data_IF_289912810449
#
_entry.id   IF_289912810449
#
_cell.length_a   1.000
_cell.length_b   1.000
_cell.length_c   1.000
_cell.angle_alpha   90.00
_cell.angle_beta   90.00
_cell.angle_gamma   90.00
#
_symmetry.space_group_name_H-M   'P 1'
#
loop_
_entity.id
_entity.type
_entity.pdbx_description
1 polymer ?
#
# COMPACT_ATOMS: atom_id res chain seq x y z
N UNK A 1 -22.63 43.27 23.64
CA UNK A 1 -22.88 44.71 23.63
C UNK A 1 -23.16 45.67 24.96
N UNK A 2 -23.78 45.18 25.86
CA UNK A 2 -24.17 46.23 27.24
C UNK A 2 -23.45 46.06 27.87
N UNK A 3 -22.36 45.23 28.42
CA UNK A 3 -21.53 44.83 29.07
C UNK A 3 -20.40 45.29 28.59
N UNK A 4 -20.09 45.71 27.76
CA UNK A 4 -18.79 46.25 27.29
C UNK A 4 -18.83 47.50 27.23
N UNK A 5 -20.22 48.24 26.95
CA UNK A 5 -20.46 49.69 27.02
C UNK A 5 -20.67 50.20 28.36
N UNK A 6 -20.57 49.58 29.37
CA UNK A 6 -20.62 50.01 31.04
C UNK A 6 -19.44 50.05 31.87
N UNK A 7 -18.48 49.84 30.64
CA UNK A 7 -16.62 49.99 31.25
C UNK A 7 -16.67 49.64 32.89
N UNK A 8 -16.82 50.58 33.72
CA UNK A 8 -16.66 50.90 34.73
C UNK A 8 -17.22 50.22 36.16
N UNK A 9 -18.37 49.52 35.76
CA UNK A 9 -19.20 48.92 36.80
C UNK A 9 -19.17 47.54 37.20
N UNK A 10 -18.55 46.95 36.16
CA UNK A 10 -18.68 44.99 36.27
C UNK A 10 -17.28 44.76 36.74
N UNK A 11 -17.16 43.50 37.73
CA UNK A 11 -16.12 42.94 37.90
C UNK A 11 -15.28 42.40 36.92
N UNK A 12 -13.96 42.54 37.32
CA UNK A 12 -13.13 42.29 35.75
C UNK A 12 -12.88 40.53 35.69
N UNK A 13 -13.47 39.85 36.22
CA UNK A 13 -13.38 38.52 36.17
C UNK A 13 -14.58 38.15 35.31
N UNK A 14 -15.56 39.11 35.27
CA UNK A 14 -17.21 38.65 34.74
C UNK A 14 -17.35 39.13 33.41
N UNK A 15 -16.35 40.36 33.27
CA UNK A 15 -16.38 41.14 31.89
C UNK A 15 -15.41 39.94 31.20
N UNK A 16 -14.54 39.42 31.62
CA UNK A 16 -13.53 38.66 30.70
C UNK A 16 -14.15 37.00 30.80
N UNK A 17 -14.91 36.32 31.58
CA UNK A 17 -15.92 35.62 31.40
C UNK A 17 -17.08 35.69 30.28
N UNK A 18 -17.90 36.54 30.69
CA UNK A 18 -18.80 36.79 29.33
C UNK A 18 -18.19 37.21 27.90
N UNK A 19 -16.56 38.03 27.64
CA UNK A 19 -16.45 38.41 26.13
C UNK A 19 -15.84 36.90 25.84
N UNK A 20 -15.87 36.22 26.82
CA UNK A 20 -15.59 34.56 25.74
C UNK A 20 -16.46 34.06 25.68
N UNK A 21 -17.62 33.71 26.31
CA UNK A 21 -18.99 33.25 26.23
C UNK A 21 -19.51 34.05 25.01
N UNK A 22 -19.22 35.16 24.62
CA UNK A 22 -20.15 36.00 23.54
C UNK A 22 -19.55 35.36 22.61
N UNK A 23 -18.26 35.37 22.46
CA UNK A 23 -17.78 35.21 21.19
C UNK A 23 -17.76 33.91 21.07
N UNK A 24 -17.84 32.63 22.01
CA UNK A 24 -18.28 31.80 21.14
C UNK A 24 -19.70 31.16 21.06
N UNK A 25 -20.55 32.08 21.53
CA UNK A 25 -22.03 32.27 21.06
C UNK A 25 -21.99 32.75 19.72
N UNK A 26 -21.38 33.33 19.12
CA UNK A 26 -20.91 34.48 17.90
C UNK A 26 -20.46 33.32 16.78
N UNK A 27 -20.26 32.41 17.48
CA UNK A 27 -19.09 31.34 16.43
C UNK A 27 -20.06 30.36 16.22
N UNK A 28 -21.06 30.02 17.02
CA UNK A 28 -21.75 28.84 16.95
C UNK A 28 -23.06 29.54 16.16
N UNK A 29 -23.22 30.86 15.95
CA UNK A 29 -24.20 31.61 15.27
C UNK A 29 -23.24 31.88 14.02
N UNK A 30 -22.21 31.10 13.24
CA UNK A 30 -21.49 31.17 12.38
C UNK A 30 -20.91 32.60 11.68
N UNK A 31 -21.39 34.00 12.80
CA UNK A 31 -20.72 35.07 12.83
C UNK A 31 -19.06 35.22 13.59
N UNK A 32 -18.71 35.04 12.59
CA UNK A 32 -17.06 34.53 12.70
C UNK A 32 -16.12 36.48 13.30
N UNK A 33 -16.67 36.84 12.75
CA UNK A 33 -16.43 38.64 12.67
C UNK A 33 -16.51 38.94 14.04
N UNK A 34 -17.84 38.88 14.37
CA UNK A 34 -18.42 38.92 16.13
C UNK A 34 -17.10 37.85 17.16
N UNK A 35 -16.93 36.99 16.62
CA UNK A 35 -16.21 35.88 17.37
C UNK A 35 -14.54 36.31 17.33
N UNK A 36 -14.50 37.05 16.31
CA UNK A 36 -12.89 37.11 16.46
C UNK A 36 -12.87 38.77 17.06
N UNK A 37 -13.99 39.56 17.22
CA UNK A 37 -13.45 41.04 17.89
C UNK A 37 -13.66 40.52 19.31
N UNK A 38 -14.91 40.15 19.81
CA UNK A 38 -14.80 39.87 21.29
C UNK A 38 -13.58 38.42 21.76
N UNK A 39 -12.59 37.76 21.25
CA UNK A 39 -11.90 37.22 21.45
C UNK A 39 -10.41 38.10 21.17
N UNK A 40 -10.26 39.26 20.26
CA UNK A 40 -9.71 40.12 20.20
C UNK A 40 -9.40 40.93 21.79
N UNK A 41 -10.91 41.75 21.99
CA UNK A 41 -10.97 42.31 22.98
C UNK A 41 -10.97 41.81 24.34
N UNK A 42 -11.06 40.09 24.50
CA UNK A 42 -10.57 39.24 25.56
C UNK A 42 -9.35 39.28 25.88
N UNK A 43 -8.62 39.06 24.60
CA UNK A 43 -6.99 38.89 24.91
C UNK A 43 -6.22 40.11 25.38
N UNK A 44 -6.88 41.00 25.42
CA UNK A 44 -5.79 41.84 26.00
C UNK A 44 -6.69 42.54 27.35
N UNK A 45 -7.73 41.92 28.13
CA UNK A 45 -8.10 42.04 29.52
C UNK A 45 -7.63 41.04 30.41
N UNK A 46 -7.72 39.47 29.45
CA UNK A 46 -7.03 38.46 30.07
C UNK A 46 -5.48 38.13 30.79
N UNK A 47 -6.07 37.93 32.21
CA UNK A 47 -4.11 37.99 32.99
C UNK A 47 -4.09 36.29 32.89
N UNK A 48 -3.02 36.46 32.00
CA UNK A 48 -2.88 34.65 32.61
C UNK A 48 -3.52 33.58 31.85
N UNK A 49 -3.84 33.61 30.35
CA UNK A 49 -4.93 32.78 30.13
C UNK A 49 -4.34 31.15 30.20
N UNK A 50 -5.34 30.61 29.98
CA UNK A 50 -5.29 29.13 29.50
C UNK A 50 -5.10 28.51 28.07
N UNK A 51 -4.64 27.37 28.02
CA UNK A 51 -4.47 27.23 26.49
C UNK A 51 -5.93 26.91 25.79
N UNK A 52 -6.95 26.93 26.66
CA UNK A 52 -7.87 26.65 25.07
C UNK A 52 -8.87 27.94 24.45
N UNK A 53 -8.52 28.99 25.22
CA UNK A 53 -9.03 30.14 24.43
C UNK A 53 -7.88 30.75 22.81
N UNK A 54 -6.73 30.63 23.33
CA UNK A 54 -6.19 29.97 21.77
C UNK A 54 -6.24 29.22 20.77
N UNK A 55 -6.72 27.90 21.68
CA UNK A 55 -7.30 26.81 20.76
C UNK A 55 -8.59 27.28 20.16
N UNK A 56 -9.39 27.96 20.82
CA UNK A 56 -10.70 28.43 20.36
C UNK A 56 -10.47 29.91 19.12
N UNK A 57 -9.48 30.85 19.30
CA UNK A 57 -9.45 31.67 18.56
C UNK A 57 -8.49 30.68 17.14
N UNK A 58 -7.94 30.14 17.20
CA UNK A 58 -7.38 29.19 15.89
C UNK A 58 -8.32 28.85 15.17
N UNK A 59 -9.67 28.18 15.87
CA UNK A 59 -10.91 27.48 15.41
C UNK A 59 -11.72 28.61 14.63
N UNK A 60 -11.49 30.04 15.11
CA UNK A 60 -12.14 30.85 14.23
C UNK A 60 -11.65 31.51 13.30
N UNK A 61 -10.31 31.91 13.77
CA UNK A 61 -9.41 31.99 12.26
C UNK A 61 -9.49 30.89 11.16
N UNK A 62 -9.59 29.62 11.16
CA UNK A 62 -9.38 28.61 10.57
C UNK A 62 -11.05 28.77 9.79
N UNK A 63 -12.27 29.22 10.17
CA UNK A 63 -13.30 29.15 9.92
C UNK A 63 -13.75 30.34 8.81
N UNK A 64 -12.61 31.08 8.82
CA UNK A 64 -11.96 32.64 8.73
C UNK A 64 -11.61 31.93 7.24
N UNK A 65 -10.51 31.21 6.90
CA UNK A 65 -9.65 30.70 6.19
C UNK A 65 -8.19 31.79 6.23
N UNK A 66 -8.02 32.30 7.51
CA UNK A 66 -6.77 32.73 7.66
C UNK A 66 -5.76 31.93 8.35
N UNK A 67 -5.57 30.83 7.38
CA UNK A 67 -4.56 30.01 8.10
C UNK A 67 -3.46 30.26 9.01
N UNK A 68 -2.64 31.23 8.38
CA UNK A 68 -1.44 31.83 9.01
C UNK A 68 -1.56 31.70 10.55
N UNK A 69 -2.89 32.71 10.67
CA UNK A 69 -3.09 33.34 12.33
C UNK A 69 -3.82 31.88 13.05
N UNK A 70 -4.23 30.73 11.81
CA UNK A 70 -4.92 29.73 12.99
C UNK A 70 -3.55 28.62 13.47
N UNK A 71 -2.65 28.90 12.68
CA UNK A 71 -1.46 28.36 13.05
C UNK A 71 -0.45 28.84 14.36
N UNK A 72 -0.73 30.39 14.02
CA UNK A 72 0.07 30.94 15.07
C UNK A 72 -0.59 30.81 16.84
N UNK A 73 -1.86 31.06 16.29
CA UNK A 73 -2.27 30.57 17.56
C UNK A 73 -2.61 28.86 18.75
N UNK A 74 -2.53 28.14 17.28
CA UNK A 74 -2.52 26.72 17.44
C UNK A 74 -0.89 26.50 18.54
N UNK A 75 -0.44 26.78 17.97
CA UNK A 75 1.24 26.75 18.58
C UNK A 75 1.13 27.43 19.41
N UNK A 76 0.75 28.83 19.86
CA UNK A 76 0.82 29.47 21.18
C UNK A 76 0.13 28.68 21.81
N UNK A 77 -1.44 28.08 22.10
CA UNK A 77 -2.02 27.56 22.67
C UNK A 77 -1.11 26.15 23.06
N UNK A 78 -0.66 25.54 22.36
CA UNK A 78 0.53 24.29 23.03
C UNK A 78 0.99 24.82 23.41
N UNK A 79 2.07 25.34 23.29
CA UNK A 79 2.98 26.13 24.36
C UNK A 79 2.64 26.27 25.80
N UNK A 80 1.77 26.98 25.67
CA UNK A 80 0.62 27.33 27.04
C UNK A 80 0.57 25.84 27.47
N UNK A 81 0.05 25.22 27.25
CA UNK A 81 -0.47 23.81 27.65
C UNK A 81 0.88 23.04 28.52
N UNK A 82 1.66 22.90 27.48
CA UNK A 82 3.13 22.11 27.71
C UNK A 82 3.89 22.99 29.11
N UNK A 83 3.90 24.36 29.29
CA UNK A 83 4.39 25.07 30.27
C UNK A 83 3.40 25.03 31.54
N UNK A 84 2.37 24.41 31.28
CA UNK A 84 1.18 24.39 32.40
C UNK A 84 1.02 22.57 32.45
N UNK A 85 1.66 21.59 31.73
CA UNK A 85 1.52 20.41 31.95
C UNK A 85 0.16 20.01 31.48
N UNK A 86 -0.65 20.85 30.91
CA UNK A 86 -2.25 20.14 30.60
C UNK A 86 -2.41 19.92 29.52
N UNK A 87 -2.88 18.62 29.35
CA UNK A 87 -3.64 17.98 27.97
C UNK A 87 -4.08 18.98 26.72
N UNK A 88 -3.38 18.27 25.72
CA UNK A 88 -3.48 18.55 24.31
C UNK A 88 -4.32 18.00 23.31
N UNK A 89 -6.00 17.91 23.57
CA UNK A 89 -6.74 17.03 22.79
C UNK A 89 -6.20 16.61 21.15
N UNK A 90 -6.52 15.41 21.02
CA UNK A 90 -6.11 14.94 19.14
C UNK A 90 -6.79 15.70 18.59
N UNK A 91 -8.48 16.58 18.74
CA UNK A 91 -8.82 17.50 17.89
C UNK A 91 -7.80 18.72 17.68
N UNK A 92 -7.40 19.42 18.26
CA UNK A 92 -6.18 20.36 18.01
C UNK A 92 -5.10 20.13 17.56
N UNK A 93 -4.50 19.30 17.71
CA UNK A 93 -3.26 18.14 16.92
C UNK A 93 -4.01 18.36 15.71
N UNK A 94 -4.85 17.47 15.15
CA UNK A 94 -5.69 17.41 13.86
C UNK A 94 -5.89 18.33 12.91
N UNK A 95 -6.42 19.53 13.82
CA UNK A 95 -6.56 20.76 13.10
C UNK A 95 -5.45 21.06 12.93
N UNK A 96 -3.84 21.25 13.94
CA UNK A 96 -2.93 21.78 13.33
C UNK A 96 -1.94 20.81 12.16
N UNK A 97 -2.26 19.75 12.11
CA UNK A 97 -2.35 18.71 10.96
C UNK A 97 -2.59 19.07 9.78
N UNK A 98 -3.83 20.13 9.83
CA UNK A 98 -4.84 20.42 8.67
C UNK A 98 -4.42 21.28 7.91
N UNK A 99 -3.97 22.30 8.84
CA UNK A 99 -3.60 23.80 8.83
C UNK A 99 -2.14 23.60 8.13
N UNK A 100 -1.05 23.08 8.83
CA UNK A 100 0.08 22.90 7.81
C UNK A 100 -0.03 21.94 6.63
N UNK A 101 -0.80 20.83 6.38
CA UNK A 101 -1.30 20.53 5.16
C UNK A 101 -1.81 21.15 4.31
N UNK A 102 -2.53 22.60 4.57
CA UNK A 102 -3.26 23.51 3.33
C UNK A 102 -2.11 24.35 3.30
N UNK A 103 -0.67 24.28 4.12
CA UNK A 103 -0.37 25.27 3.66
C UNK A 103 1.38 24.44 2.88
N UNK A 104 1.45 23.35 2.48
CA UNK A 104 1.95 22.39 2.10
C UNK A 104 3.37 22.30 3.18
N UNK A 105 3.70 22.44 4.30
CA UNK A 105 4.72 22.87 5.09
C UNK A 105 4.61 21.19 6.05
N UNK A 106 5.55 20.27 4.73
CA UNK A 106 5.48 18.93 5.27
C UNK A 106 6.12 18.19 6.33
N UNK A 107 7.46 19.51 6.69
CA UNK A 107 8.18 19.26 7.93
C UNK A 107 7.16 19.47 8.91
N UNK A 108 6.36 20.34 9.25
CA UNK A 108 5.44 20.82 10.51
C UNK A 108 4.26 19.83 10.52
N UNK A 109 3.79 18.98 9.15
CA UNK A 109 2.69 18.18 8.90
C UNK A 109 3.16 16.61 9.32
N UNK A 110 4.57 16.46 9.18
CA UNK A 110 5.15 14.90 9.52
C UNK A 110 5.44 15.30 11.69
N UNK A 111 5.82 16.30 11.99
CA UNK A 111 5.99 16.20 13.18
C UNK A 111 4.95 16.70 14.08
N UNK A 112 3.95 17.13 13.88
CA UNK A 112 2.72 16.79 14.35
C UNK A 112 1.80 15.49 14.34
N UNK A 113 2.07 14.75 13.13
CA UNK A 113 1.64 13.44 12.77
C UNK A 113 2.38 12.62 13.87
N UNK A 114 3.62 12.58 13.95
CA UNK A 114 4.62 11.63 15.09
C UNK A 114 3.86 12.14 16.55
N UNK A 115 3.45 13.17 16.60
CA UNK A 115 2.89 13.17 18.25
C UNK A 115 1.69 12.59 18.33
N UNK A 116 0.96 12.49 17.29
CA UNK A 116 -0.68 11.79 17.12
C UNK A 116 -0.51 10.66 16.81
N UNK A 117 0.41 10.05 16.28
CA UNK A 117 0.97 8.64 16.41
C UNK A 117 1.48 8.00 17.98
N UNK A 118 1.89 9.00 18.81
CA UNK A 118 2.79 8.75 19.98
C UNK A 118 1.63 8.81 20.69
N UNK A 119 0.76 10.18 21.39
CA UNK A 119 0.05 10.17 21.99
C UNK A 119 -1.62 9.69 21.41
N UNK A 120 -2.08 9.30 20.70
CA UNK A 120 -3.36 9.25 19.77
C UNK A 120 -3.14 8.11 18.89
N UNK A 121 -2.62 6.68 19.78
CA UNK A 121 -2.34 5.50 18.55
C UNK A 121 -3.54 5.01 17.96
N UNK A 122 -3.80 5.88 16.85
CA UNK A 122 -4.65 4.96 15.68
C UNK A 122 -4.33 4.81 13.64
N UNK A 123 -5.13 3.99 13.37
CA UNK A 123 -4.91 3.87 12.09
C UNK A 123 -4.79 4.86 11.08
N UNK A 124 -5.25 5.29 11.20
CA UNK A 124 -5.73 6.94 10.61
C UNK A 124 -4.06 7.60 10.82
N UNK A 125 -3.90 7.95 11.89
CA UNK A 125 -2.74 8.67 11.90
C UNK A 125 -1.27 8.24 11.75
N UNK A 126 -1.30 6.49 12.04
CA UNK A 126 0.11 6.31 11.56
C UNK A 126 -0.27 5.88 9.51
N UNK A 127 -1.40 5.68 8.99
CA UNK A 127 -1.42 5.46 7.33
C UNK A 127 -0.87 6.93 7.00
N UNK A 128 -1.74 8.27 7.43
CA UNK A 128 -1.09 9.34 7.25
C UNK A 128 0.34 10.01 6.91
N UNK A 129 0.64 9.17 8.29
CA UNK A 129 2.50 9.70 8.63
C UNK A 129 3.38 8.50 7.39
N UNK A 130 2.82 7.58 7.17
CA UNK A 130 3.77 7.13 6.16
C UNK A 130 3.31 7.76 4.90
N UNK A 131 1.79 8.10 4.73
CA UNK A 131 1.65 8.67 3.23
C UNK A 131 2.17 9.46 2.82
N UNK A 132 2.95 10.78 3.90
CA UNK A 132 3.36 11.60 3.80
C UNK A 132 4.80 11.38 3.59
N UNK A 133 5.30 10.58 4.15
CA UNK A 133 6.46 9.94 4.56
C UNK A 133 6.81 9.82 2.90
N UNK A 134 5.89 9.20 1.93
CA UNK A 134 6.02 8.36 1.05
C UNK A 134 6.00 9.51 -0.45
N UNK A 135 5.19 10.57 0.13
CA UNK A 135 5.22 11.73 -1.03
C UNK A 135 6.06 12.66 -0.43
N UNK A 136 7.14 12.69 0.46
CA UNK A 136 8.67 13.45 0.27
C UNK A 136 9.40 12.27 0.21
N UNK A 137 9.73 12.08 -0.95
CA UNK A 137 10.46 10.72 -0.90
C UNK A 137 10.89 9.88 0.52
N UNK A 138 10.69 10.00 1.80
CA UNK A 138 11.44 9.08 2.83
C UNK A 138 10.74 7.98 3.06
N UNK A 139 11.59 6.83 1.64
CA UNK A 139 10.80 5.63 2.02
C UNK A 139 11.12 4.86 3.00
N UNK A 140 12.36 5.03 3.49
CA UNK A 140 12.43 4.12 4.51
C UNK A 140 11.63 4.54 5.74
N UNK A 141 11.43 5.70 6.20
CA UNK A 141 10.40 6.00 6.77
C UNK A 141 9.46 5.80 6.86
N UNK A 142 8.97 5.72 5.97
CA UNK A 142 7.46 5.06 5.28
C UNK A 142 7.13 3.07 5.44
N UNK A 143 8.20 2.78 5.37
CA UNK A 143 8.35 1.64 5.69
C UNK A 143 8.62 1.17 6.89
N UNK A 144 9.52 1.98 8.19
CA UNK A 144 9.67 1.45 9.05
C UNK A 144 8.34 1.79 9.92
N UNK A 145 7.26 3.17 9.84
CA UNK A 145 6.17 3.70 10.43
C UNK A 145 5.13 2.68 9.84
N UNK A 146 4.85 2.02 8.80
CA UNK A 146 3.77 0.59 8.14
C UNK A 146 4.61 -0.43 8.75
N UNK A 147 5.63 -0.88 9.54
CA UNK A 147 5.63 -2.03 10.03
C UNK A 147 5.62 -1.84 11.32
N UNK A 148 5.91 -0.95 12.19
CA UNK A 148 5.13 -0.12 13.38
C UNK A 148 4.19 -0.16 13.53
N UNK A 149 3.30 0.19 12.80
CA UNK A 149 1.71 -0.19 12.94
C UNK A 149 1.03 -1.46 12.52
N UNK A 150 1.90 -2.16 11.74
CA UNK A 150 1.46 -3.65 11.88
C UNK A 150 1.91 -4.15 12.84
N UNK A 151 2.79 -4.28 13.53
CA UNK A 151 2.99 -4.68 14.66
C UNK A 151 2.53 -4.70 16.01
N UNK A 152 1.81 -3.55 16.13
CA UNK A 152 0.99 -2.60 16.87
C UNK A 152 -0.54 -3.07 16.53
N UNK A 153 -0.53 -3.95 15.71
CA UNK A 153 -2.09 -3.90 15.05
C UNK A 153 -3.40 -3.06 14.89
N UNK A 154 -2.30 -1.86 13.93
CA UNK A 154 -3.15 -0.79 13.52
C UNK A 154 -3.28 -1.13 12.32
N UNK A 155 -2.84 -2.12 11.58
CA UNK A 155 -3.50 -2.07 10.19
C UNK A 155 -4.71 -3.18 10.46
N UNK A 156 -5.76 -2.27 9.11
CA UNK A 156 -7.32 -3.04 9.06
C UNK A 156 -7.35 -3.26 7.73
N UNK A 157 -7.15 -2.32 6.62
CA UNK A 157 -7.59 -2.52 5.30
C UNK A 157 -6.69 -3.54 4.76
N UNK A 158 -7.43 -3.83 3.01
CA UNK A 158 -6.80 -4.35 2.11
C UNK A 158 -5.57 -3.55 1.53
N UNK A 159 -5.64 -2.34 1.59
CA UNK A 159 -4.70 -0.94 1.27
C UNK A 159 -3.73 -1.30 1.94
N UNK A 160 -3.51 -1.38 3.85
CA UNK A 160 -2.64 -1.26 4.56
C UNK A 160 -1.68 -2.15 4.43
N UNK A 161 -1.88 -3.73 3.90
CA UNK A 161 -1.57 -5.03 4.13
C UNK A 161 -0.61 -4.48 2.88
N UNK A 162 -1.23 -4.43 1.83
CA UNK A 162 -0.88 -4.28 0.28
C UNK A 162 0.60 -3.63 -0.21
N UNK A 163 -0.13 -2.18 0.83
CA UNK A 163 1.36 -1.20 0.45
C UNK A 163 2.52 -1.12 1.61
N UNK A 164 1.99 -1.95 2.69
CA UNK A 164 3.53 -3.03 3.33
C UNK A 164 4.13 -3.67 2.68
N UNK A 165 3.33 -4.61 2.41
CA UNK A 165 3.81 -5.61 1.37
C UNK A 165 4.67 -5.38 -0.01
N UNK A 166 4.04 -4.73 -0.48
CA UNK A 166 4.81 -3.62 -1.72
C UNK A 166 6.22 -3.26 -1.48
N UNK A 167 6.14 -1.60 -0.39
CA UNK A 167 7.60 -1.86 -0.34
C UNK A 167 8.62 -2.37 0.82
N UNK A 168 8.07 -3.66 1.44
CA UNK A 168 8.71 -4.75 1.50
C UNK A 168 9.46 -5.76 0.40
N UNK A 169 8.64 -5.91 -0.34
CA UNK A 169 8.95 -6.34 -2.04
C UNK A 169 10.00 -4.95 -2.27
N UNK A 170 10.17 -3.99 -2.66
CA UNK A 170 10.92 -3.03 -3.21
C UNK A 170 11.97 -2.85 -2.38
N UNK A 171 11.74 -3.31 -1.09
CA UNK A 171 13.52 -3.00 -0.18
C UNK A 171 13.67 -4.60 0.14
N UNK A 172 13.72 -5.37 -1.02
CA UNK A 172 13.97 -7.38 -1.38
C UNK A 172 13.95 -7.53 -0.01
N UNK A 173 12.93 -8.04 0.57
CA UNK A 173 12.35 -8.41 1.83
C UNK A 173 11.32 -9.12 1.39
N UNK A 174 10.93 -10.42 0.35
CA UNK A 174 10.23 -10.74 0.13
C UNK A 174 9.66 -11.82 1.25
N UNK A 175 10.17 -12.17 1.68
CA UNK A 175 9.80 -13.14 3.09
C UNK A 175 8.64 -12.47 4.00
N UNK A 176 9.21 -11.16 4.69
CA UNK A 176 8.50 -10.39 5.36
C UNK A 176 7.35 -9.89 4.52
N UNK A 177 7.25 -9.48 3.20
CA UNK A 177 5.91 -9.27 2.33
C UNK A 177 5.14 -10.22 2.18
N UNK A 178 5.65 -11.28 2.09
CA UNK A 178 4.59 -13.20 1.83
C UNK A 178 3.82 -13.26 3.11
N UNK A 179 4.85 -12.45 4.43
CA UNK A 179 3.94 -13.11 5.58
C UNK A 179 2.68 -11.92 6.14
N UNK A 180 3.15 -11.32 5.35
CA UNK A 180 2.05 -9.91 5.89
C UNK A 180 1.05 -10.20 4.85
N UNK A 181 1.25 -10.24 3.34
CA UNK A 181 -0.17 -10.97 2.66
C UNK A 181 -0.68 -11.94 3.40
N UNK A 182 0.03 -12.91 3.68
CA UNK A 182 -1.34 -14.02 4.24
C UNK A 182 -1.55 -13.82 5.71
N UNK A 183 -1.15 -13.05 6.66
CA UNK A 183 -1.71 -12.45 7.93
C UNK A 183 -2.93 -11.51 7.16
N UNK A 184 -2.72 -10.92 6.23
CA UNK A 184 -4.19 -10.04 5.40
C UNK A 184 -5.63 -10.91 5.03
N UNK A 185 -4.89 -11.62 4.45
CA UNK A 185 -5.81 -12.99 4.20
C UNK A 185 -6.64 -14.10 5.08
N UNK A 186 -5.74 -14.01 6.35
CA UNK A 186 -6.31 -15.12 7.18
C UNK A 186 -6.89 -14.23 8.09
N UNK A 187 -7.01 -13.05 8.30
CA UNK A 187 -7.51 -12.23 9.26
C UNK A 187 -8.99 -11.38 8.00
N UNK A 188 -8.91 -11.71 6.80
CA UNK A 188 -9.76 -11.54 6.07
C UNK A 188 -9.77 -9.78 6.01
N UNK A 189 -8.94 -9.23 5.77
CA UNK A 189 -8.88 -8.05 5.89
C UNK A 189 -8.42 -7.86 3.95
N UNK A 190 -7.48 -8.75 3.36
CA UNK A 190 -7.22 -8.82 2.05
C UNK A 190 -8.87 -9.55 1.47
N UNK A 191 -9.38 -9.46 0.21
CA UNK A 191 -9.80 -10.57 -0.22
C UNK A 191 -9.20 -11.45 -0.67
N UNK A 192 -9.29 -12.80 -1.26
CA UNK A 192 -9.07 -14.02 -1.41
C UNK A 192 -9.38 -13.75 -3.21
N UNK A 193 -9.11 -13.11 -4.28
CA UNK A 193 -8.86 -13.46 -5.31
C UNK A 193 -7.62 -13.54 -6.26
N UNK A 194 -7.82 -13.98 -7.52
CA UNK A 194 -6.63 -14.35 -8.12
C UNK A 194 -4.90 -13.25 -7.76
N UNK A 195 -5.73 -11.97 -7.97
CA UNK A 195 -5.01 -10.90 -7.63
C UNK A 195 -3.87 -10.81 -6.82
N UNK A 196 -5.07 -10.86 -5.44
CA UNK A 196 -3.92 -11.02 -4.51
C UNK A 196 -3.49 -12.24 -3.78
N UNK A 197 -3.88 -13.25 -4.90
CA UNK A 197 -2.68 -14.80 -4.11
C UNK A 197 -2.09 -14.42 -5.21
N UNK A 198 -1.81 -14.11 -6.33
CA UNK A 198 -0.49 -13.97 -6.99
C UNK A 198 0.11 -13.48 -6.63
N UNK A 199 -0.08 -12.17 -6.19
CA UNK A 199 1.44 -11.20 -5.06
C UNK A 199 1.38 -11.69 -3.90
N UNK A 200 1.31 -12.47 -3.05
CA UNK A 200 1.35 -13.67 -2.03
C UNK A 200 2.50 -14.77 -3.21
N UNK A 201 1.90 -15.70 -4.23
CA UNK A 201 2.77 -16.06 -4.93
C UNK A 201 4.24 -15.93 -5.03
N UNK A 202 4.06 -14.83 -5.62
CA UNK A 202 5.37 -13.67 -6.43
C UNK A 202 6.01 -13.66 -4.89
N UNK A 203 5.53 -12.90 -3.60
CA UNK A 203 6.03 -13.21 -2.57
C UNK A 203 6.82 -14.01 -2.03
N UNK A 204 6.35 -15.42 -2.07
CA UNK A 204 6.78 -16.71 -1.27
C UNK A 204 8.24 -16.71 -3.04
N UNK A 205 7.79 -17.16 -3.51
CA UNK A 205 8.68 -17.32 -5.19
C UNK A 205 9.82 -16.59 -4.96
N UNK A 206 9.77 -14.95 -4.86
CA UNK A 206 10.79 -14.18 -4.59
C UNK A 206 11.92 -14.68 -3.29
N UNK A 207 11.24 -15.04 -2.23
CA UNK A 207 11.92 -15.58 -1.20
C UNK A 207 12.24 -16.94 -1.10
N UNK A 208 12.59 -17.85 -2.45
CA UNK A 208 12.99 -19.04 -2.51
C UNK A 208 12.05 -20.15 -1.91
N UNK A 209 10.90 -19.88 -1.58
CA UNK A 209 10.48 -20.78 -0.63
C UNK A 209 9.27 -21.21 -2.35
N UNK A 210 9.70 -22.37 -2.74
CA UNK A 210 8.62 -22.78 -4.46
C UNK A 210 7.48 -23.45 -3.67
N UNK A 211 7.73 -24.42 -2.48
CA UNK A 211 6.86 -25.30 -1.98
C UNK A 211 5.54 -24.71 -1.77
N UNK A 212 5.66 -23.27 -1.36
CA UNK A 212 4.81 -22.38 -0.33
C UNK A 212 3.70 -21.52 -1.77
N UNK A 213 4.85 -21.15 -2.42
CA UNK A 213 4.59 -20.41 -3.68
C UNK A 213 3.25 -20.93 -5.17
N UNK A 214 3.81 -22.47 -4.65
CA UNK A 214 3.24 -23.63 -5.71
C UNK A 214 1.37 -23.49 -5.37
N UNK A 215 0.88 -23.88 -4.16
CA UNK A 215 -0.43 -24.21 -4.06
C UNK A 215 -1.21 -23.03 -4.20
N UNK A 216 -0.41 -21.43 -3.66
CA UNK A 216 -0.75 -20.49 -3.74
C UNK A 216 -1.32 -20.11 -5.49
N UNK A 217 -0.23 -20.41 -6.48
CA UNK A 217 -0.67 -19.98 -7.69
C UNK A 217 -1.05 -20.87 -7.97
N UNK A 218 -1.22 -21.97 -8.04
CA UNK A 218 -2.68 -23.03 -8.35
C UNK A 218 -3.94 -23.09 -7.98
N UNK A 219 -4.31 -22.27 -6.86
CA UNK A 219 -5.55 -21.60 -6.49
C UNK A 219 -5.73 -20.35 -7.32
N UNK A 220 -4.81 -19.26 -7.23
CA UNK A 220 -5.12 -18.22 -8.24
C UNK A 220 -5.38 -18.32 -9.71
N UNK A 221 -4.82 -19.32 -10.42
CA UNK A 221 -4.62 -19.79 -11.32
C UNK A 221 -5.88 -20.45 -11.61
N UNK A 222 -6.88 -20.84 -10.65
CA UNK A 222 -8.34 -21.35 -10.88
C UNK A 222 -9.04 -20.18 -11.17
N UNK A 223 -8.84 -18.95 -10.58
CA UNK A 223 -9.91 -17.55 -10.22
C UNK A 223 -9.63 -17.15 -11.59
N UNK A 224 -8.07 -17.03 -11.78
CA UNK A 224 -8.03 -15.74 -12.97
C UNK A 224 -8.68 -15.73 -14.32
N UNK A 225 -9.00 -14.97 -15.45
CA UNK A 225 -9.72 -14.68 -16.64
C UNK A 225 -8.38 -15.32 -17.29
N UNK A 226 -6.96 -14.90 -17.28
CA UNK A 226 -5.96 -15.37 -18.45
C UNK A 226 -5.32 -16.48 -18.19
N UNK A 227 -4.32 -16.64 -18.78
CA UNK A 227 -3.07 -18.08 -18.40
C UNK A 227 -1.96 -18.12 -18.34
N UNK A 228 -1.81 -15.98 -17.45
CA UNK A 228 -0.65 -15.96 -16.87
C UNK A 228 0.20 -16.49 -15.58
N UNK A 229 -0.76 -16.74 -14.73
CA UNK A 229 -0.33 -17.31 -13.42
C UNK A 229 -0.49 -19.01 -14.27
N UNK A 230 -0.57 -19.76 -14.98
CA UNK A 230 -0.32 -20.89 -15.75
C UNK A 230 0.55 -21.12 -15.84
N UNK A 231 1.00 -19.81 -16.98
CA UNK A 231 2.17 -19.89 -17.65
C UNK A 231 3.45 -20.21 -16.62
N UNK A 232 3.07 -18.92 -15.59
CA UNK A 232 3.95 -19.05 -14.15
C UNK A 232 4.30 -20.50 -13.60
N UNK A 233 3.18 -21.01 -13.61
CA UNK A 233 2.98 -22.36 -12.63
C UNK A 233 4.14 -23.28 -13.66
N UNK A 234 3.88 -23.41 -14.83
CA UNK A 234 4.97 -23.59 -15.93
C UNK A 234 5.84 -24.03 -15.85
N UNK A 235 6.69 -22.47 -15.45
CA UNK A 235 8.20 -22.79 -15.21
C UNK A 235 8.64 -23.68 -14.24
N UNK A 236 7.56 -22.98 -12.95
CA UNK A 236 8.27 -23.69 -11.74
C UNK A 236 8.13 -25.56 -11.33
N UNK A 237 6.92 -25.08 -12.42
CA UNK A 237 6.93 -26.91 -12.85
C UNK A 237 8.33 -27.67 -13.19
N UNK A 238 8.65 -27.08 -13.89
CA UNK A 238 9.58 -27.40 -15.23
C UNK A 238 10.92 -27.16 -14.07
N UNK A 239 11.37 -26.30 -13.55
CA UNK A 239 12.40 -25.99 -12.56
C UNK A 239 12.40 -27.02 -11.16
N UNK A 240 11.37 -27.37 -10.83
CA UNK A 240 11.05 -28.34 -9.92
C UNK A 240 11.03 -29.99 -10.39
N UNK A 241 11.01 -30.40 -11.66
CA UNK A 241 10.94 -32.03 -12.24
C UNK A 241 10.04 -31.93 -12.12
N UNK A 242 8.95 -31.57 -12.02
CA UNK A 242 7.35 -31.85 -11.86
C UNK A 242 6.81 -31.73 -13.10
N UNK A 243 7.60 -32.67 -14.34
CA UNK A 243 7.14 -32.57 -15.26
C UNK A 243 6.04 -32.71 -16.04
N UNK A 244 4.94 -33.49 -15.69
CA UNK A 244 3.29 -33.63 -16.15
C UNK A 244 2.55 -32.17 -15.40
N UNK A 245 3.20 -31.99 -14.26
CA UNK A 245 1.94 -30.69 -13.94
C UNK A 245 2.36 -29.49 -14.56
N UNK A 246 3.94 -29.46 -14.67
CA UNK A 246 4.17 -28.25 -16.09
C UNK A 246 3.33 -28.43 -17.26
N UNK A 247 3.62 -29.74 -17.94
CA UNK A 247 2.58 -29.55 -19.49
C UNK A 247 0.91 -29.39 -19.42
N UNK A 248 0.44 -29.74 -18.22
CA UNK A 248 -1.16 -29.67 -17.56
C UNK A 248 -0.88 -28.03 -17.30
N UNK A 249 -0.05 -27.07 -16.75
CA UNK A 249 -0.31 -25.88 -16.65
C UNK A 249 0.03 -25.13 -17.87
N UNK A 250 1.11 -25.59 -18.58
CA UNK A 250 1.55 -24.70 -20.14
C UNK A 250 -0.02 -24.78 -20.94
N UNK A 251 -0.75 -26.10 -20.66
CA UNK A 251 -1.75 -26.32 -21.54
C UNK A 251 -2.60 -25.35 -21.47
N UNK A 252 -3.36 -25.48 -19.64
CA UNK A 252 -4.13 -24.22 -18.87
C UNK A 252 -3.59 -22.67 -19.52
N UNK A 253 -2.41 -22.57 -19.62
CA UNK A 253 -2.07 -21.20 -20.31
C UNK A 253 -2.52 -21.11 -21.60
N UNK A 254 -2.04 -22.15 -22.11
CA UNK A 254 -2.65 -21.58 -23.50
C UNK A 254 -4.07 -21.74 -23.85
N UNK A 255 -4.87 -22.61 -23.19
CA UNK A 255 -6.07 -22.42 -23.41
C UNK A 255 -6.59 -21.47 -22.91
N UNK A 256 -6.66 -20.84 -21.56
CA UNK A 256 -6.96 -19.50 -20.98
C UNK A 256 -6.71 -18.07 -21.87
N UNK A 257 -5.43 -18.23 -22.46
CA UNK A 257 -4.91 -17.27 -23.34
C UNK A 257 -4.20 -16.12 -22.89
N UNK A 258 -4.20 -15.15 -23.39
CA UNK A 258 -4.38 -13.69 -22.83
C UNK A 258 -2.68 -13.73 -22.40
N UNK A 259 -1.91 -14.24 -23.34
CA UNK A 259 -0.24 -14.30 -22.68
C UNK A 259 0.43 -13.22 -24.16
N UNK A 260 1.47 -12.89 -23.36
CA UNK A 260 2.70 -11.89 -23.76
C UNK A 260 3.45 -12.56 -25.35
N UNK A 261 3.46 -13.51 -25.20
CA UNK A 261 4.24 -14.92 -25.71
C UNK A 261 4.20 -16.10 -25.33
N UNK A 262 2.60 -16.45 -26.49
CA UNK A 262 2.91 -17.85 -26.04
C UNK A 262 3.12 -18.72 -26.87
N UNK A 263 4.47 -18.62 -27.70
CA UNK A 263 5.59 -19.04 -28.39
C UNK A 263 6.12 -19.75 -26.66
N UNK A 264 6.74 -18.97 -25.84
CA UNK A 264 7.60 -19.10 -24.69
C UNK A 264 6.61 -20.22 -24.37
N UNK A 265 5.56 -20.35 -23.83
CA UNK A 265 4.64 -21.24 -23.09
C UNK A 265 5.09 -23.08 -23.87
N UNK A 266 5.04 -22.84 -24.97
CA UNK A 266 5.05 -23.66 -26.14
C UNK A 266 6.68 -24.82 -26.01
N UNK A 267 7.37 -23.45 -25.85
CA UNK A 267 8.61 -23.97 -25.57
C UNK A 267 8.81 -24.86 -24.11
N UNK A 268 7.95 -24.20 -23.44
CA UNK A 268 8.21 -24.98 -21.56
C UNK A 268 7.49 -26.57 -21.68
N UNK A 269 6.63 -26.43 -22.27
CA UNK A 269 5.35 -27.75 -22.99
C UNK A 269 6.04 -28.32 -23.54
N UNK A 270 7.20 -28.12 -24.57
CA UNK A 270 8.39 -29.10 -25.69
C UNK A 270 9.41 -29.45 -24.44
N UNK A 271 9.58 -28.94 -23.48
CA UNK A 271 11.14 -29.07 -22.75
C UNK A 271 10.17 -30.45 -21.78
N UNK A 272 9.17 -29.91 -20.75
CA UNK A 272 8.49 -30.83 -19.87
C UNK A 272 8.10 -32.35 -20.79
N UNK A 273 7.70 -32.31 -21.51
CA UNK A 273 7.17 -33.56 -22.62
C UNK A 273 8.47 -33.94 -23.34
N UNK A 274 9.28 -33.68 -23.62
CA UNK A 274 11.08 -33.91 -23.45
C UNK A 274 11.25 -35.18 -22.53
N UNK A 275 11.40 -34.25 -21.50
CA UNK A 275 11.87 -35.08 -19.69
C UNK A 275 11.49 -35.94 -19.31
N UNK A 276 9.80 -36.22 -20.40
CA UNK A 276 8.88 -37.15 -19.92
C UNK A 276 9.32 -38.38 -20.81
N UNK A 277 10.38 -38.41 -21.55
CA UNK A 277 10.55 -39.19 -22.93
C UNK A 277 9.13 -39.33 -24.23
N UNK A 278 8.19 -38.20 -23.62
CA UNK A 278 7.46 -38.11 -25.03
C UNK A 278 7.81 -37.36 -26.11
N UNK A 279 8.40 -38.11 -26.71
CA UNK A 279 9.37 -37.29 -28.14
C UNK A 279 8.28 -36.72 -29.26
N UNK A 280 7.24 -37.98 -29.28
CA UNK A 280 6.67 -36.82 -30.56
C UNK A 280 5.44 -35.78 -29.95
N UNK A 281 4.87 -36.02 -29.05
CA UNK A 281 4.01 -34.77 -28.13
C UNK A 281 5.12 -33.33 -27.94
N UNK A 282 6.40 -33.79 -27.69
CA UNK A 282 7.38 -32.59 -27.43
C UNK A 282 7.76 -32.53 -29.07
N UNK A 283 8.02 -33.23 -29.58
CA UNK A 283 7.89 -31.93 -30.91
C UNK A 283 7.05 -31.02 -32.07
N UNK A 284 5.77 -32.05 -31.69
CA UNK A 284 4.61 -31.19 -31.81
C UNK A 284 4.14 -29.97 -31.43
N UNK A 285 4.70 -29.45 -30.02
CA UNK A 285 4.65 -28.04 -29.15
C UNK A 285 5.86 -27.46 -30.06
N UNK A 286 6.99 -28.08 -30.02
CA UNK A 286 8.00 -27.01 -31.11
C UNK A 286 7.81 -27.08 -32.30
N UNK A 287 7.12 -27.41 -32.79
CA UNK A 287 6.16 -27.17 -34.33
C UNK A 287 5.23 -26.16 -33.91
N UNK A 288 4.47 -26.05 -32.81
CA UNK A 288 3.45 -25.01 -32.61
C UNK A 288 4.28 -23.63 -32.24
N UNK A 289 5.22 -23.65 -31.44
CA UNK A 289 6.50 -22.95 -31.20
C UNK A 289 6.55 -22.13 -32.34
N UNK A 290 7.16 -23.00 -33.02
CA UNK A 290 8.09 -22.27 -34.20
C UNK A 290 6.93 -21.57 -34.94
N UNK A 291 5.86 -22.03 -35.04
CA UNK A 291 4.54 -21.38 -36.28
C UNK A 291 4.25 -20.03 -35.20
N UNK A 292 4.30 -19.84 -34.00
CA UNK A 292 3.60 -18.80 -33.16
C UNK A 292 4.74 -17.92 -33.63
N UNK A 293 5.56 -18.44 -33.72
CA UNK A 293 7.34 -17.44 -33.40
C UNK A 293 7.33 -16.98 -34.60
N UNK A 294 7.03 -17.20 -35.94
CA UNK A 294 6.82 -16.97 -37.06
C UNK A 294 5.98 -15.79 -37.21
N UNK A 295 5.17 -15.94 -36.99
CA UNK A 295 3.72 -15.05 -37.20
C UNK A 295 3.83 -14.38 -36.39
N UNK A 296 4.88 -14.13 -35.09
CA UNK A 296 4.98 -12.59 -34.25
C UNK A 296 5.78 -12.49 -34.80
N UNK A 297 6.84 -12.82 -35.75
CA UNK A 297 8.12 -12.19 -36.30
C UNK A 297 9.15 -12.09 -35.41
N UNK A 298 9.19 -13.39 -34.18
CA UNK A 298 10.16 -13.89 -32.94
C UNK A 298 11.04 -14.74 -33.47
N UNK A 299 12.63 -13.92 -34.53
CA UNK A 299 13.04 -14.96 -35.33
C UNK A 299 14.00 -15.73 -33.82
N UNK A 300 14.45 -15.26 -32.99
CA UNK A 300 14.90 -15.85 -31.82
C UNK A 300 14.22 -16.81 -31.39
N UNK A 301 13.41 -17.01 -31.18
CA UNK A 301 12.24 -18.22 -30.68
C UNK A 301 12.33 -19.18 -31.44
N UNK A 302 11.68 -18.35 -33.06
CA UNK A 302 11.83 -19.54 -34.28
C UNK A 302 12.74 -20.10 -34.22
N UNK A 303 13.84 -19.94 -34.38
CA UNK A 303 15.26 -20.28 -33.94
C UNK A 303 15.45 -21.62 -33.50
N UNK A 304 15.01 -21.23 -31.80
CA UNK A 304 15.35 -22.12 -30.59
C UNK A 304 14.24 -23.38 -31.22
N UNK A 305 12.74 -22.82 -31.31
CA UNK A 305 12.12 -24.11 -31.81
C UNK A 305 12.47 -24.95 -33.02
N UNK A 306 13.22 -24.25 -33.58
CA UNK A 306 13.81 -25.40 -34.78
C UNK A 306 15.12 -26.02 -34.04
N UNK A 307 15.22 -25.73 -33.83
CA UNK A 307 16.86 -26.14 -33.28
C UNK A 307 16.33 -27.21 -32.24
N UNK A 308 15.10 -27.01 -31.14
CA UNK A 308 14.79 -28.46 -30.86
C UNK A 308 14.12 -29.60 -31.75
N UNK A 309 13.15 -29.11 -32.66
CA UNK A 309 12.48 -30.19 -33.26
C UNK A 309 13.46 -31.12 -33.89
N UNK A 310 15.41 -30.71 -34.54
CA UNK A 310 16.10 -31.10 -35.20
C UNK A 310 16.79 -32.41 -34.02
N UNK A 311 16.43 -31.81 -32.82
CA UNK A 311 17.40 -32.70 -31.85
C UNK A 311 16.48 -33.83 -31.50
N UNK A 312 15.28 -33.70 -31.40
CA UNK A 312 13.90 -34.61 -30.72
C UNK A 312 14.05 -35.61 -32.30
N UNK A 313 14.25 -34.86 -33.36
CA UNK A 313 14.00 -35.86 -34.77
C UNK A 313 15.17 -36.94 -34.81
N UNK A 314 16.44 -36.43 -34.38
CA UNK A 314 17.81 -37.24 -34.22
C UNK A 314 17.61 -38.08 -33.03
N UNK A 315 16.96 -37.87 -31.73
CA UNK A 315 17.00 -38.55 -30.95
C UNK A 315 15.71 -39.21 -30.95
N UNK A 316 14.70 -39.47 -31.25
CA UNK A 316 13.96 -40.08 -32.16
C UNK A 316 14.16 -41.16 -33.26
N UNK A 317 15.57 -41.11 -33.84
CA UNK A 317 16.00 -42.14 -34.75
C UNK A 317 16.87 -43.16 -33.87
N UNK A 318 17.34 -42.36 -33.08
CA UNK A 318 18.82 -43.19 -32.25
C UNK A 318 17.96 -44.10 -31.30
N UNK A 319 16.84 -43.50 -30.64
CA UNK A 319 16.11 -44.56 -29.86
C UNK A 319 15.34 -45.71 -30.52
N UNK A 320 14.83 -45.68 -31.74
CA UNK A 320 14.40 -46.35 -32.93
C UNK A 320 15.66 -47.70 -32.73
N UNK A 321 16.61 -46.93 -33.74
CA UNK A 321 17.98 -47.86 -33.77
C UNK A 321 18.17 -48.59 -32.75
N UNK A 322 18.24 -48.10 -31.78
CA UNK A 322 18.72 -48.88 -30.24
C UNK A 322 18.17 -50.74 -29.94
N UNK A 323 16.25 -50.23 -30.32
CA UNK A 323 15.24 -50.70 -29.55
C UNK A 323 15.22 -51.54 -30.91
N UNK A 324 15.89 -51.28 -32.20
CA UNK A 324 16.03 -52.74 -33.17
C UNK A 324 16.86 -53.09 -33.28
N UNK A 325 18.24 -52.59 -32.46
CA UNK A 325 19.42 -53.96 -32.44
C UNK A 325 19.25 -54.70 -30.90
N UNK A 326 18.49 -53.93 -29.69
CA UNK A 326 18.41 -55.43 -28.24
C UNK A 326 17.25 -56.18 -28.90
N UNK A 327 16.50 -56.07 -29.45
CA UNK A 327 15.40 -57.49 -30.04
C UNK A 327 16.06 -58.45 -31.51
#
# INVERSE_FOLDING_TARGET
KIVVEQGEKIPEGLEVTTLYTVAQLSYVQENYDDALYYMEVWITKATNPSAAPRFFLATVYYQMKDYNKAIEQMELGIQIAQERGTDITEQNWSLLTFLYFEKEDWPNVIRVLQVLVEEFPKREHWVRLAGVYGQEGFEKEQLYTLEAAYTADFLEKQTDFTNLAGLLMQEEVPIRAAKVLEDGLNRKAIERDAKNLQSLGQAWQLAQEVDKAIPIFEEAAGMADDGKIYERLSYLYLESDQFEKCVDSATGALDKGGLRKSQSVYIVKGMCLFNQNKLSPARTAFVSCRRVARDEKDKTNQRICGQWITFIDRESKRQAQLAAASG
#
